data_IF_968258960110
#
_entry.id   IF_968258960110
#
_cell.length_a   1.000
_cell.length_b   1.000
_cell.length_c   1.000
_cell.angle_alpha   90.00
_cell.angle_beta   90.00
_cell.angle_gamma   90.00
#
_symmetry.space_group_name_H-M   'P 1'
#
loop_
_entity.id
_entity.type
_entity.pdbx_description
1 polymer ?
#
# COMPACT_ATOMS: atom_id res chain seq x y z
N UNK A 1 -9.08 -63.18 39.03
CA UNK A 1 -10.02 -63.33 37.93
C UNK A 1 -10.96 -62.25 37.61
N UNK A 2 -10.41 -61.14 36.88
CA UNK A 2 -12.13 -59.86 36.90
C UNK A 2 -11.25 -58.82 36.36
N UNK A 3 -10.77 -58.99 34.73
CA UNK A 3 -11.24 -58.10 33.65
C UNK A 3 -10.89 -56.81 33.39
N UNK A 4 -9.97 -56.99 32.57
CA UNK A 4 -9.29 -55.67 31.82
C UNK A 4 -10.69 -54.86 31.34
N UNK A 5 -11.29 -53.61 31.62
CA UNK A 5 -12.28 -53.12 30.38
C UNK A 5 -11.37 -52.19 29.55
N UNK A 6 -11.60 -52.47 28.36
CA UNK A 6 -11.25 -51.90 26.92
C UNK A 6 -11.63 -50.61 26.83
N UNK A 7 -11.15 -49.42 26.80
CA UNK A 7 -12.34 -48.21 26.56
C UNK A 7 -11.57 -47.61 25.15
N UNK A 8 -12.44 -47.95 24.47
CA UNK A 8 -12.74 -47.54 23.14
C UNK A 8 -12.44 -46.08 22.65
N UNK A 9 -11.57 -45.91 22.51
CA UNK A 9 -11.51 -44.55 22.36
C UNK A 9 -11.99 -44.09 20.58
N UNK A 10 -13.09 -43.69 20.80
CA UNK A 10 -13.35 -43.59 19.29
C UNK A 10 -12.93 -41.83 18.52
N UNK A 11 -12.03 -42.35 17.85
CA UNK A 11 -11.37 -41.22 17.15
C UNK A 11 -12.70 -40.69 16.17
N UNK A 12 -13.15 -39.38 16.37
CA UNK A 12 -13.90 -38.51 15.86
C UNK A 12 -13.24 -38.05 15.05
N UNK A 13 -12.78 -38.71 13.58
CA UNK A 13 -12.23 -38.00 12.65
C UNK A 13 -13.51 -36.85 11.66
N UNK A 14 -12.71 -35.73 12.68
CA UNK A 14 -13.46 -33.92 11.74
C UNK A 14 -13.16 -34.40 10.49
N UNK A 15 -14.03 -35.04 9.67
CA UNK A 15 -13.16 -34.41 8.30
C UNK A 15 -13.56 -32.98 8.34
N UNK A 16 -12.23 -32.61 8.17
CA UNK A 16 -12.23 -30.79 7.62
C UNK A 16 -12.53 -31.26 6.23
N UNK A 17 -13.56 -30.83 5.61
CA UNK A 17 -13.42 -30.55 4.31
C UNK A 17 -12.86 -29.48 3.82
N UNK A 18 -11.42 -29.85 3.86
CA UNK A 18 -10.63 -29.25 3.06
C UNK A 18 -11.25 -29.06 1.32
N UNK A 19 -11.94 -27.81 1.35
CA UNK A 19 -13.00 -27.32 0.13
C UNK A 19 -11.20 -27.47 -1.00
N UNK A 20 -11.12 -28.13 -2.01
CA UNK A 20 -9.96 -27.85 -2.99
C UNK A 20 -10.64 -26.42 -3.71
N UNK A 21 -9.19 -25.97 -3.76
CA UNK A 21 -9.34 -24.43 -4.29
C UNK A 21 -10.06 -24.97 -6.01
N UNK A 22 -10.57 -24.89 -6.27
CA UNK A 22 -11.35 -24.92 -8.16
C UNK A 22 -11.14 -23.99 -8.33
N UNK A 23 -10.23 -24.70 -9.42
CA UNK A 23 -9.64 -23.37 -10.93
C UNK A 23 -11.01 -23.31 -11.59
N UNK A 24 -11.73 -21.64 -11.90
CA UNK A 24 -12.49 -21.47 -12.97
C UNK A 24 -11.85 -20.67 -13.53
N UNK A 25 -11.79 -21.19 -15.07
CA UNK A 25 -11.72 -20.19 -15.96
C UNK A 25 -12.80 -19.58 -16.51
N UNK A 26 -12.79 -18.53 -16.45
CA UNK A 26 -13.89 -16.86 -16.97
C UNK A 26 -13.24 -16.99 -17.95
N UNK A 27 -14.93 -17.05 -19.31
CA UNK A 27 -15.04 -16.74 -20.63
C UNK A 27 -16.47 -16.17 -21.35
N UNK A 28 -16.45 -15.36 -22.02
CA UNK A 28 -17.33 -14.75 -22.76
C UNK A 28 -17.92 -13.93 -22.08
N UNK A 29 -19.21 -13.46 -21.72
CA UNK A 29 -19.58 -12.28 -21.18
C UNK A 29 -20.56 -12.84 -20.42
N UNK A 30 -20.72 -13.96 -19.31
CA UNK A 30 -21.56 -14.41 -18.63
C UNK A 30 -20.94 -14.11 -16.78
N UNK A 31 -22.17 -13.71 -16.41
CA UNK A 31 -21.67 -13.53 -15.12
C UNK A 31 -21.54 -14.85 -14.40
N UNK A 32 -21.00 -14.65 -13.49
CA UNK A 32 -20.27 -15.48 -12.23
C UNK A 32 -20.50 -15.52 -10.64
N UNK A 33 -21.05 -16.09 -10.46
CA UNK A 33 -20.86 -16.59 -8.59
C UNK A 33 -20.13 -16.97 -7.67
N UNK A 34 -18.61 -16.16 -7.82
CA UNK A 34 -17.74 -16.45 -6.98
C UNK A 34 -17.66 -17.74 -5.71
N UNK A 35 -17.71 -18.78 -5.32
CA UNK A 35 -17.24 -19.60 -3.98
C UNK A 35 -16.22 -19.54 -3.07
N UNK A 36 -16.09 -19.85 -2.46
CA UNK A 36 -15.38 -20.08 -1.28
C UNK A 36 -14.15 -20.97 -2.33
N UNK A 37 -12.87 -20.27 -1.51
CA UNK A 37 -11.97 -21.08 -2.64
C UNK A 37 -12.06 -21.00 -3.41
N UNK A 38 -12.43 -20.05 -4.75
CA UNK A 38 -12.30 -20.21 -6.48
C UNK A 38 -11.26 -19.50 -6.24
N UNK A 39 -10.30 -20.17 -7.77
CA UNK A 39 -9.38 -19.29 -8.26
C UNK A 39 -9.58 -18.67 -10.05
N UNK A 40 -9.77 -17.59 -9.32
CA UNK A 40 -10.14 -17.39 -11.13
C UNK A 40 -9.40 -16.75 -12.33
N UNK A 41 -9.13 -17.67 -13.48
CA UNK A 41 -8.34 -17.08 -14.53
C UNK A 41 -9.17 -16.69 -15.92
N UNK A 42 -8.82 -16.45 -16.48
CA UNK A 42 -9.26 -15.83 -17.69
C UNK A 42 -9.91 -15.14 -18.28
N UNK A 43 -10.86 -14.69 -18.83
CA UNK A 43 -11.22 -13.22 -19.02
C UNK A 43 -13.08 -13.77 -19.11
N UNK A 44 -13.66 -12.22 -18.32
CA UNK A 44 -14.95 -12.45 -18.94
C UNK A 44 -15.25 -10.80 -18.64
N UNK A 45 -16.57 -10.55 -19.64
CA UNK A 45 -17.27 -9.27 -19.84
C UNK A 45 -18.35 -9.55 -18.76
N UNK A 46 -19.05 -10.45 -18.15
CA UNK A 46 -19.91 -10.35 -16.85
C UNK A 46 -19.11 -10.50 -15.86
N UNK A 47 -20.26 -9.99 -14.96
CA UNK A 47 -19.90 -9.23 -13.60
C UNK A 47 -19.75 -10.71 -12.61
N UNK A 48 -18.81 -10.63 -12.03
CA UNK A 48 -18.11 -11.71 -10.94
C UNK A 48 -19.13 -11.17 -9.17
N UNK A 49 -19.76 -12.10 -8.90
CA UNK A 49 -20.83 -11.96 -7.44
C UNK A 49 -19.70 -12.65 -6.30
N UNK A 50 -18.56 -12.05 -5.58
CA UNK A 50 -18.31 -12.70 -4.61
C UNK A 50 -19.16 -13.09 -3.45
N UNK A 51 -19.56 -14.30 -3.27
CA UNK A 51 -20.48 -15.10 -2.00
C UNK A 51 -19.85 -14.39 -0.78
N UNK A 52 -20.99 -14.02 -0.10
CA UNK A 52 -20.61 -13.69 1.43
C UNK A 52 -20.34 -14.82 2.21
N UNK A 53 -18.73 -14.07 2.59
CA UNK A 53 -17.56 -14.90 3.49
C UNK A 53 -16.53 -15.60 2.57
N UNK A 54 -16.94 -15.78 1.19
CA UNK A 54 -15.83 -16.29 0.23
C UNK A 54 -14.56 -15.45 0.19
N UNK A 55 -13.72 -16.56 0.07
CA UNK A 55 -12.41 -16.10 -0.05
C UNK A 55 -12.01 -17.04 -1.47
N UNK A 56 -11.41 -15.71 -2.49
CA UNK A 56 -11.29 -16.35 -3.43
C UNK A 56 -9.75 -15.86 -3.99
N UNK A 57 -9.19 -16.16 -5.18
CA UNK A 57 -8.01 -15.96 -5.79
C UNK A 57 -8.52 -15.53 -7.43
N UNK A 58 -7.82 -14.28 -7.52
CA UNK A 58 -7.28 -13.85 -8.78
C UNK A 58 -6.28 -14.37 -9.41
N UNK A 59 -5.93 -14.83 -10.07
CA UNK A 59 -4.92 -15.31 -11.08
C UNK A 59 -4.50 -14.88 -12.53
N UNK A 60 -3.85 -13.94 -12.61
CA UNK A 60 -4.25 -13.40 -14.45
C UNK A 60 -5.45 -13.17 -15.02
N UNK A 61 -6.77 -12.89 -14.48
CA UNK A 61 -8.02 -13.00 -14.34
C UNK A 61 -8.09 -11.14 -15.24
N UNK A 62 -8.62 -10.90 -16.53
CA UNK A 62 -9.20 -9.40 -16.83
C UNK A 62 -10.59 -10.12 -16.43
N UNK A 63 -11.08 -8.69 -15.83
CA UNK A 63 -13.36 -8.69 -15.33
C UNK A 63 -13.26 -7.46 -15.61
N UNK A 64 -14.61 -7.45 -17.37
CA UNK A 64 -14.55 -6.59 -17.32
C UNK A 64 -16.26 -5.81 -17.07
N UNK A 65 -17.24 -7.06 -16.33
CA UNK A 65 -18.48 -6.30 -15.47
C UNK A 65 -18.23 -6.31 -14.42
N UNK A 66 -17.16 -5.88 -13.79
CA UNK A 66 -16.76 -5.67 -12.33
C UNK A 66 -16.82 -6.62 -11.46
N UNK A 67 -16.24 -6.78 -10.44
CA UNK A 67 -16.42 -7.47 -9.03
C UNK A 67 -17.97 -7.22 -8.06
N UNK A 68 -18.69 -7.67 -7.31
CA UNK A 68 -19.26 -7.38 -6.48
C UNK A 68 -19.58 -8.39 -5.33
N UNK A 69 -18.94 -7.48 -4.28
CA UNK A 69 -19.15 -8.48 -2.81
C UNK A 69 -20.40 -8.73 -2.28
N UNK A 70 -21.33 -10.14 -2.07
CA UNK A 70 -22.34 -10.10 -1.50
C UNK A 70 -22.27 -9.60 0.12
N UNK A 71 -21.20 -9.83 0.45
CA UNK A 71 -20.79 -9.07 1.86
C UNK A 71 -19.52 -9.28 2.24
N UNK A 72 -18.98 -9.46 3.30
CA UNK A 72 -17.49 -10.24 3.74
C UNK A 72 -16.91 -10.92 2.61
N UNK A 73 -15.50 -10.45 2.12
CA UNK A 73 -15.14 -11.22 0.80
C UNK A 73 -13.42 -10.82 1.28
N UNK A 74 -12.78 -12.05 0.67
CA UNK A 74 -11.10 -11.80 0.35
C UNK A 74 -10.60 -11.92 -0.46
N UNK A 75 -10.10 -11.51 -1.43
CA UNK A 75 -9.22 -11.53 -2.45
C UNK A 75 -7.59 -11.97 -2.17
N UNK A 76 -7.31 -13.28 -2.64
CA UNK A 76 -5.85 -12.81 -2.86
C UNK A 76 -5.38 -12.68 -4.19
N UNK A 77 -4.45 -11.40 -4.56
CA UNK A 77 -3.48 -11.26 -5.85
C UNK A 77 -2.57 -12.40 -5.93
N UNK A 78 -2.73 -12.87 -7.38
CA UNK A 78 -1.65 -13.55 -7.94
C UNK A 78 -1.47 -13.67 -9.39
N UNK A 79 -0.38 -13.30 -9.70
CA UNK A 79 -0.19 -12.87 -11.24
C UNK A 79 -0.50 -11.00 -11.50
N UNK A 80 -0.87 -10.77 -12.74
CA UNK A 80 -1.35 -9.40 -13.24
C UNK A 80 -3.05 -9.43 -13.36
N UNK A 81 -3.57 -8.94 -12.72
CA UNK A 81 -5.40 -9.06 -12.90
C UNK A 81 -5.68 -7.63 -13.30
N UNK A 82 -6.95 -7.88 -13.61
CA UNK A 82 -7.14 -6.23 -13.96
C UNK A 82 -9.56 -6.43 -14.08
N UNK A 83 -9.40 -5.74 -13.31
CA UNK A 83 -11.33 -5.94 -13.12
C UNK A 83 -11.58 -3.80 -13.36
N UNK A 84 -12.35 -3.74 -14.47
CA UNK A 84 -13.09 -2.56 -14.82
C UNK A 84 -14.45 -2.88 -14.51
N UNK A 85 -15.38 -1.71 -13.82
CA UNK A 85 -16.86 -1.70 -13.56
C UNK A 85 -17.37 -1.60 -14.93
N UNK A 86 -18.82 -2.48 -15.20
CA UNK A 86 -19.59 -1.73 -16.14
C UNK A 86 -19.84 -0.40 -15.61
N UNK A 87 -20.90 0.02 -16.71
CA UNK A 87 -21.64 1.69 -16.46
C UNK A 87 -21.80 1.79 -15.48
N UNK A 88 -21.65 2.64 -13.93
CA UNK A 88 -21.92 3.23 -12.77
C UNK A 88 -21.33 1.74 -12.05
N UNK A 89 -20.86 1.09 -11.81
CA UNK A 89 -20.21 0.06 -10.69
C UNK A 89 -19.08 0.22 -11.11
N UNK A 90 -18.46 0.06 -9.48
CA UNK A 90 -16.82 0.20 -8.47
C UNK A 90 -16.41 -0.81 -10.06
N UNK A 91 -15.12 -0.93 -9.91
CA UNK A 91 -14.18 -1.57 -10.26
C UNK A 91 -14.40 -3.39 -9.24
N UNK A 92 -14.12 -3.09 -8.17
CA UNK A 92 -14.85 -3.95 -7.29
C UNK A 92 -15.60 -3.45 -6.30
N UNK A 93 -16.63 -4.09 -6.04
CA UNK A 93 -17.89 -2.63 -5.31
C UNK A 93 -17.79 -3.78 -3.91
N UNK A 94 -17.59 -2.96 -2.44
CA UNK A 94 -17.84 -3.85 -1.59
C UNK A 94 -19.01 -4.04 -0.69
N UNK A 95 -18.85 -5.05 -0.17
CA UNK A 95 -20.69 -5.29 0.19
C UNK A 95 -21.27 -4.34 1.82
N UNK A 96 -22.05 -4.33 1.80
CA UNK A 96 -22.98 -3.72 2.75
C UNK A 96 -22.42 -3.10 4.12
N UNK A 97 -22.95 -2.51 4.78
CA UNK A 97 -22.88 -1.94 5.79
C UNK A 97 -22.39 -3.29 7.11
N UNK A 98 -20.96 -2.72 8.00
CA UNK A 98 -20.63 -4.19 8.72
C UNK A 98 -19.78 -5.13 8.37
N UNK A 99 -19.50 -5.32 6.83
CA UNK A 99 -18.66 -6.27 6.27
C UNK A 99 -17.74 -5.53 6.17
N UNK A 100 -16.55 -6.35 5.26
CA UNK A 100 -14.77 -6.38 5.10
C UNK A 100 -14.60 -6.53 3.74
N UNK A 101 -14.52 -5.77 2.46
CA UNK A 101 -13.48 -6.67 1.59
C UNK A 101 -12.05 -6.27 1.99
N UNK A 102 -11.16 -7.54 2.10
CA UNK A 102 -9.75 -7.90 2.32
C UNK A 102 -9.50 -8.09 1.17
N UNK A 103 -8.25 -7.25 0.52
CA UNK A 103 -7.69 -6.89 -0.52
C UNK A 103 -5.91 -7.94 -0.22
N UNK A 104 -5.42 -8.89 -0.55
CA UNK A 104 -4.34 -9.59 -0.26
C UNK A 104 -2.82 -10.16 -1.35
N UNK A 105 -2.06 -10.79 -1.00
CA UNK A 105 -1.19 -11.85 -1.84
C UNK A 105 0.33 -10.44 -2.48
N UNK A 106 0.56 -11.04 -3.44
CA UNK A 106 1.69 -10.64 -4.33
C UNK A 106 1.78 -10.56 -5.56
N UNK A 107 0.55 -10.10 -6.05
CA UNK A 107 0.20 -10.01 -7.21
C UNK A 107 -0.35 -8.86 -7.21
N UNK A 108 -0.67 -8.14 -8.75
CA UNK A 108 -1.21 -6.86 -9.46
C UNK A 108 -2.32 -6.83 -9.55
N UNK A 109 -3.08 -5.61 -9.04
CA UNK A 109 -4.15 -5.41 -9.25
C UNK A 109 -4.89 -3.99 -10.46
N UNK A 110 -4.86 -3.74 -11.59
CA UNK A 110 -5.60 -2.71 -12.05
C UNK A 110 -7.19 -2.72 -11.81
N UNK A 111 -7.95 -1.65 -10.82
CA UNK A 111 -9.11 -2.01 -10.83
C UNK A 111 -9.50 -0.43 -11.08
N UNK A 112 -10.41 -0.40 -12.20
CA UNK A 112 -11.44 0.76 -12.87
C UNK A 112 -12.35 1.00 -12.65
N UNK A 113 -12.98 2.28 -11.57
CA UNK A 113 -14.50 2.26 -11.61
C UNK A 113 -15.13 2.44 -13.12
N UNK A 114 -16.26 2.07 -13.51
CA UNK A 114 -17.18 2.40 -15.02
C UNK A 114 -17.50 4.34 -14.02
N UNK A 115 -18.85 4.60 -14.89
CA UNK A 115 -18.88 5.88 -15.09
C UNK A 115 -19.12 6.71 -13.53
N UNK A 116 -18.68 7.51 -12.82
CA UNK A 116 -19.33 8.06 -11.73
C UNK A 116 -18.93 7.30 -10.64
N UNK A 117 -18.00 6.03 -10.78
CA UNK A 117 -17.94 4.91 -9.66
C UNK A 117 -16.68 4.72 -9.18
N UNK A 118 -16.21 4.10 -8.00
CA UNK A 118 -14.58 4.17 -7.22
C UNK A 118 -14.12 3.20 -8.21
N UNK A 119 -12.84 3.30 -7.95
CA UNK A 119 -12.07 1.56 -8.41
C UNK A 119 -12.31 1.12 -7.95
N UNK A 120 -12.31 0.89 -6.26
CA UNK A 120 -12.34 0.20 -5.34
C UNK A 120 -13.65 0.74 -4.19
N UNK A 121 -14.53 0.37 -3.99
CA UNK A 121 -15.40 1.01 -3.17
C UNK A 121 -16.63 0.74 -3.36
N UNK A 122 -17.59 2.00 -3.47
CA UNK A 122 -18.82 2.08 -3.75
C UNK A 122 -19.01 2.37 -5.37
N UNK A 123 -20.46 1.91 -6.25
CA UNK A 123 -20.11 2.18 -7.20
C UNK A 123 -21.48 3.75 -7.11
N UNK A 124 -21.97 4.54 -8.13
CA UNK A 124 -22.86 5.66 -7.95
C UNK A 124 -24.05 5.27 -7.46
N UNK A 125 -24.09 6.15 -6.90
CA UNK A 125 -25.57 6.52 -5.80
C UNK A 125 -26.74 7.66 -6.26
N UNK A 126 -27.25 7.05 -6.68
CA UNK A 126 -28.79 7.96 -7.39
C UNK A 126 -29.43 8.16 -6.82
N UNK A 127 -29.71 9.34 -6.18
CA UNK A 127 -31.65 9.61 -5.62
C UNK A 127 -31.69 8.07 -4.86
N UNK A 128 -30.75 7.30 -4.35
CA UNK A 128 -30.95 6.50 -3.08
C UNK A 128 -29.45 6.27 -2.48
N UNK A 129 -29.53 5.73 -1.01
CA UNK A 129 -28.20 6.06 -0.03
C UNK A 129 -27.71 4.73 -0.63
N UNK A 130 -26.57 4.81 -0.32
CA UNK A 130 -25.39 3.77 -0.76
C UNK A 130 -24.72 3.24 0.58
N UNK A 131 -24.20 2.36 1.04
CA UNK A 131 -23.32 2.11 2.23
C UNK A 131 -23.14 0.76 1.97
N UNK A 132 -21.37 0.94 1.87
CA UNK A 132 -20.74 0.09 2.35
C UNK A 132 -19.98 0.03 3.47
N UNK A 133 -19.17 -1.12 3.73
CA UNK A 133 -18.28 -1.64 4.72
C UNK A 133 -17.18 -1.43 4.44
N UNK A 134 -16.43 -2.09 5.44
CA UNK A 134 -14.72 -1.45 5.59
C UNK A 134 -14.23 -2.28 4.23
N UNK A 135 -12.77 -1.20 3.91
CA UNK A 135 -11.51 -1.71 3.03
C UNK A 135 -10.34 -2.32 3.42
N UNK A 136 -9.93 -3.29 3.64
CA UNK A 136 -8.44 -3.53 3.95
C UNK A 136 -7.31 -3.95 2.88
N UNK A 137 -6.44 -3.21 2.80
CA UNK A 137 -5.40 -3.43 1.58
C UNK A 137 -4.34 -4.09 2.96
N UNK A 138 -4.04 -5.69 3.09
CA UNK A 138 -2.80 -6.52 3.30
C UNK A 138 -1.76 -6.35 2.37
N UNK A 139 -1.94 -6.28 1.04
CA UNK A 139 -0.53 -6.47 0.00
C UNK A 139 -0.98 -6.31 -1.42
N UNK A 140 -0.48 -6.12 -1.59
CA UNK A 140 -0.59 -6.46 -3.62
C UNK A 140 0.51 -5.34 -3.98
N UNK A 141 0.75 -5.40 -5.34
CA UNK A 141 0.59 -4.21 -6.57
C UNK A 141 -1.04 -3.45 -6.87
N UNK A 142 -1.05 -2.59 -6.41
CA UNK A 142 -2.47 -2.04 -6.80
C UNK A 142 -2.52 -0.67 -6.55
N UNK A 143 -3.32 -0.39 -8.41
CA UNK A 143 -3.66 0.21 -8.94
C UNK A 143 -5.01 0.81 -9.00
N UNK A 144 -5.92 1.79 -8.18
CA UNK A 144 -6.98 1.58 -7.96
C UNK A 144 -7.38 2.90 -8.86
N UNK A 145 -8.19 3.21 -9.54
CA UNK A 145 -8.74 4.43 -10.65
C UNK A 145 -10.39 4.82 -10.65
N UNK A 146 -11.01 5.82 -9.88
CA UNK A 146 -12.36 6.20 -9.97
C UNK A 146 -12.38 6.80 -10.98
N UNK A 147 -13.98 6.64 -12.14
CA UNK A 147 -13.83 7.80 -13.62
C UNK A 147 -14.82 8.69 -13.27
N UNK A 148 -14.34 9.87 -13.59
CA UNK A 148 -15.52 11.03 -13.75
C UNK A 148 -14.71 11.88 -12.03
N UNK A 149 -16.22 12.08 -11.56
CA UNK A 149 -16.01 12.28 -10.29
C UNK A 149 -15.87 10.91 -8.75
N UNK A 150 -15.56 9.80 -9.26
CA UNK A 150 -15.32 8.97 -8.23
C UNK A 150 -14.04 8.51 -7.58
N UNK A 151 -13.94 7.61 -6.45
CA UNK A 151 -12.43 7.91 -5.71
C UNK A 151 -11.76 6.74 -6.49
N UNK A 152 -10.58 6.86 -5.97
CA UNK A 152 -9.60 5.44 -6.51
C UNK A 152 -10.09 4.32 -5.72
N UNK A 153 -10.02 4.79 -4.33
CA UNK A 153 -10.56 3.54 -3.45
C UNK A 153 -11.37 4.85 -2.33
N UNK A 154 -12.45 4.45 -2.17
CA UNK A 154 -13.65 5.13 -1.34
C UNK A 154 -14.83 5.09 -2.25
N UNK A 155 -15.66 6.44 -1.79
CA UNK A 155 -17.24 6.12 -2.73
C UNK A 155 -17.05 6.54 -4.04
N UNK A 156 -18.03 6.00 -4.53
CA UNK A 156 -18.78 6.80 -5.75
C UNK A 156 -19.17 7.91 -5.66
N UNK A 157 -20.26 8.52 -7.01
CA UNK A 157 -20.76 10.04 -6.50
C UNK A 157 -21.74 9.56 -5.92
N UNK A 158 -22.45 10.76 -5.16
CA UNK A 158 -23.25 10.98 -4.86
C UNK A 158 -24.46 12.35 -5.77
N UNK A 159 -25.22 11.88 -5.63
CA UNK A 159 -26.10 12.64 -6.43
C UNK A 159 -27.62 12.62 -5.71
N UNK A 160 -28.74 13.32 -5.41
CA UNK A 160 -29.85 13.59 -5.26
C UNK A 160 -30.46 14.71 -6.09
N UNK A 161 -31.94 14.49 -6.00
CA UNK A 161 -32.98 15.23 -6.61
C UNK A 161 -34.16 15.73 -6.08
N UNK A 162 -34.05 16.28 -4.83
CA UNK A 162 -35.35 16.96 -4.06
C UNK A 162 -35.83 16.24 -2.68
N UNK A 163 -34.49 14.87 -2.77
CA UNK A 163 -34.20 14.32 -1.35
C UNK A 163 -32.85 13.91 -0.98
N UNK A 164 -32.15 14.42 0.04
CA UNK A 164 -30.79 14.06 0.79
C UNK A 164 -30.60 12.32 -0.02
N UNK A 165 -29.84 12.46 -0.29
CA UNK A 165 -28.99 10.97 -0.02
C UNK A 165 -28.00 10.47 0.06
N UNK A 166 -26.74 9.78 0.81
CA UNK A 166 -25.68 9.88 1.32
C UNK A 166 -25.23 8.14 0.66
N UNK A 167 -23.59 8.58 0.11
CA UNK A 167 -22.58 7.38 -0.03
C UNK A 167 -21.96 7.41 1.46
N UNK A 168 -22.18 6.29 2.03
CA UNK A 168 -21.43 6.30 3.00
C UNK A 168 -21.15 4.83 2.67
N UNK A 169 -19.16 5.11 3.04
CA UNK A 169 -18.55 3.99 3.08
C UNK A 169 -17.66 3.84 4.25
N UNK A 170 -17.29 1.95 4.67
CA UNK A 170 -16.57 2.27 5.80
C UNK A 170 -14.92 2.71 6.31
N UNK A 171 -14.53 2.36 6.91
CA UNK A 171 -13.43 2.51 7.40
C UNK A 171 -11.96 1.94 6.27
N UNK A 172 -11.27 2.60 5.65
CA UNK A 172 -10.00 2.38 4.25
C UNK A 172 -9.06 1.83 5.29
N UNK A 173 -8.37 0.64 5.46
CA UNK A 173 -7.00 1.14 5.82
C UNK A 173 -6.16 0.07 5.55
N UNK A 174 -4.79 0.43 4.80
CA UNK A 174 -3.75 0.30 4.09
C UNK A 174 -2.41 -0.48 5.04
N UNK A 175 -2.70 -2.00 5.04
CA UNK A 175 -1.59 -2.19 5.60
C UNK A 175 -0.16 -2.78 4.91
N UNK A 176 -0.67 -2.97 3.85
CA UNK A 176 0.80 -3.56 3.11
C UNK A 176 0.78 -3.22 1.80
N UNK A 177 1.85 -3.53 0.99
CA UNK A 177 1.37 -3.56 -0.83
C UNK A 177 2.08 -1.98 -1.07
N UNK A 178 1.84 -2.15 -2.33
CA UNK A 178 2.39 -0.74 -3.05
C UNK A 178 0.72 -0.38 -3.51
N UNK A 179 -0.20 0.65 -3.41
CA UNK A 179 -1.60 0.99 -3.42
C UNK A 179 -0.91 2.51 -4.47
N UNK A 180 -1.18 2.74 -5.73
CA UNK A 180 -1.64 3.62 -6.49
C UNK A 180 -3.34 4.19 -6.37
N UNK A 181 -3.80 5.26 -5.91
CA UNK A 181 -4.88 5.50 -5.66
C UNK A 181 -5.29 6.56 -6.24
N UNK A 182 -6.01 7.17 -7.66
CA UNK A 182 -6.46 8.10 -8.35
C UNK A 182 -7.98 8.13 -8.70
N UNK A 183 -7.94 9.32 -8.23
CA UNK A 183 -9.61 10.13 -8.25
C UNK A 183 -9.63 10.55 -9.37
N UNK A 184 -11.37 10.49 -9.72
CA UNK A 184 -11.77 10.79 -11.20
C UNK A 184 -11.62 12.43 -11.31
N UNK A 185 -10.90 12.58 -12.41
CA UNK A 185 -10.62 14.20 -12.59
C UNK A 185 -11.45 15.10 -13.38
N UNK A 186 -12.99 14.80 -12.79
CA UNK A 186 -13.99 15.88 -12.87
C UNK A 186 -13.53 17.18 -12.50
N UNK A 187 -13.79 18.48 -13.25
CA UNK A 187 -13.45 20.18 -13.03
C UNK A 187 -14.54 20.52 -11.70
N UNK A 188 -15.45 20.15 -11.47
CA UNK A 188 -15.61 20.87 -10.60
C UNK A 188 -15.59 20.04 -9.25
N UNK A 189 -15.69 18.50 -9.32
CA UNK A 189 -15.98 17.45 -7.57
C UNK A 189 -15.50 16.59 -8.30
N UNK A 190 -13.88 16.46 -8.28
CA UNK A 190 -12.88 15.58 -8.65
C UNK A 190 -13.65 14.72 -7.84
N UNK A 191 -12.99 13.09 -7.61
CA UNK A 191 -12.95 12.13 -6.83
C UNK A 191 -11.51 12.25 -5.72
N UNK A 192 -11.46 11.75 -4.86
CA UNK A 192 -10.17 11.53 -3.90
C UNK A 192 -9.52 10.11 -4.52
N UNK A 193 -8.00 10.27 -4.93
CA UNK A 193 -7.01 9.20 -4.82
C UNK A 193 -8.01 7.97 -3.44
N UNK A 194 -7.63 9.05 -2.39
CA UNK A 194 -8.15 7.89 -1.35
C UNK A 194 -9.32 8.45 -1.03
N UNK A 195 -10.40 8.05 -0.42
CA UNK A 195 -11.64 8.33 0.43
C UNK A 195 -12.94 8.83 -0.43
N UNK A 196 -13.44 10.53 -0.34
CA UNK A 196 -14.33 10.93 -1.28
C UNK A 196 -14.77 11.03 -2.77
N UNK A 197 -15.30 10.33 -3.28
CA UNK A 197 -16.32 10.64 -4.26
C UNK A 197 -16.56 12.00 -4.37
N UNK A 198 -17.14 12.49 -5.64
CA UNK A 198 -18.10 13.73 -5.65
C UNK A 198 -19.53 13.46 -4.90
N UNK A 199 -19.82 14.88 -4.75
CA UNK A 199 -20.98 15.00 -4.30
C UNK A 199 -21.44 16.16 -4.68
N UNK A 200 -22.87 16.32 -5.06
CA UNK A 200 -23.44 17.17 -5.97
C UNK A 200 -24.92 17.97 -5.80
N UNK A 201 -25.50 18.77 -5.68
CA UNK A 201 -27.03 18.68 -5.53
C UNK A 201 -27.17 18.56 -3.74
N UNK A 202 -28.35 17.30 -3.50
CA UNK A 202 -28.93 16.76 -2.36
C UNK A 202 -27.85 15.95 -2.12
N UNK A 203 -26.99 15.17 -2.59
CA UNK A 203 -26.04 13.96 -2.35
C UNK A 203 -24.94 14.78 -1.47
N UNK A 204 -24.78 13.75 -0.79
CA UNK A 204 -23.72 13.76 0.24
C UNK A 204 -22.44 12.59 0.03
N UNK A 205 -21.24 12.26 0.94
CA UNK A 205 -20.43 11.32 0.51
C UNK A 205 -19.47 11.51 1.69
N UNK A 206 -19.74 10.48 2.98
CA UNK A 206 -19.41 9.93 3.86
C UNK A 206 -18.07 8.51 3.70
N UNK A 207 -17.00 8.88 4.81
CA UNK A 207 -16.17 7.73 4.48
C UNK A 207 -15.72 8.03 5.95
N UNK A 208 -15.45 6.86 6.34
CA UNK A 208 -14.69 6.04 7.87
C UNK A 208 -13.66 6.65 7.48
N UNK A 209 -12.62 5.80 8.88
CA UNK A 209 -11.46 6.29 9.25
C UNK A 209 -10.61 6.15 8.26
N UNK A 210 -9.58 6.78 7.71
CA UNK A 210 -8.48 6.06 7.14
C UNK A 210 -7.05 6.01 7.57
N UNK A 211 -6.67 4.80 7.84
CA UNK A 211 -5.45 4.20 8.48
C UNK A 211 -4.82 3.48 7.48
N UNK A 212 -3.54 4.31 7.97
CA UNK A 212 -2.37 3.70 6.94
C UNK A 212 -1.27 3.23 8.15
N UNK A 213 -0.64 1.55 7.72
CA UNK A 213 0.53 1.68 8.69
C UNK A 213 1.62 1.43 7.79
N UNK A 214 3.19 1.56 8.68
CA UNK A 214 4.21 1.32 8.17
C UNK A 214 4.89 0.18 7.71
N UNK A 215 4.31 -0.83 7.18
CA UNK A 215 4.44 -2.08 6.81
C UNK A 215 3.88 -1.99 5.16
N UNK A 216 3.67 -0.63 5.04
CA UNK A 216 3.31 -0.57 3.69
C UNK A 216 4.80 -0.01 2.72
N UNK A 217 4.62 -0.64 1.44
CA UNK A 217 5.83 -0.47 0.62
C UNK A 217 5.69 1.23 0.08
N UNK A 218 4.28 1.14 -0.12
CA UNK A 218 4.27 2.56 -0.81
C UNK A 218 2.55 2.85 -1.11
N UNK A 219 1.95 4.35 -0.81
CA UNK A 219 0.72 4.67 -0.79
C UNK A 219 1.20 5.83 -1.86
N UNK A 220 0.41 5.98 -3.12
CA UNK A 220 0.54 7.05 -3.85
C UNK A 220 -0.63 7.83 -4.45
N UNK A 221 -1.48 8.39 -3.71
CA UNK A 221 -2.52 8.98 -3.55
C UNK A 221 -2.86 10.27 -4.03
N UNK A 222 -3.71 10.43 -5.36
CA UNK A 222 -4.04 11.79 -6.29
C UNK A 222 -4.92 12.72 -5.16
N UNK A 223 -4.94 12.67 -4.17
CA UNK A 223 -5.71 13.32 -2.95
C UNK A 223 -5.89 12.26 -1.48
N UNK A 224 -6.27 12.62 -0.89
CA UNK A 224 -7.23 11.68 0.50
C UNK A 224 -7.85 13.06 1.57
N UNK A 225 -8.78 12.89 1.11
CA UNK A 225 -10.47 13.40 1.74
C UNK A 225 -10.36 13.78 3.35
N UNK A 226 -9.79 12.85 3.91
CA UNK A 226 -10.03 12.69 5.69
C UNK A 226 -8.32 12.52 6.01
N UNK A 227 -8.58 13.10 7.27
CA UNK A 227 -7.46 13.25 8.09
C UNK A 227 -6.94 11.30 8.38
N UNK A 228 -5.61 10.95 7.78
CA UNK A 228 -4.98 9.85 8.51
C UNK A 228 -4.33 9.57 9.44
N UNK A 229 -5.03 8.59 10.33
CA UNK A 229 -4.22 7.55 11.01
C UNK A 229 -3.24 6.69 10.72
N UNK A 230 -2.28 7.09 11.43
CA UNK A 230 -0.41 5.98 11.15
C UNK A 230 -0.42 5.37 12.30
N UNK A 231 -0.40 4.06 11.48
CA UNK A 231 -0.24 3.35 13.02
C UNK A 231 1.12 2.56 12.70
N UNK A 232 1.83 2.23 13.79
CA UNK A 232 3.00 1.06 13.85
C UNK A 232 2.66 0.06 14.75
N UNK A 233 2.41 -1.33 13.86
CA UNK A 233 1.90 -2.44 14.55
C UNK A 233 0.46 -2.20 15.46
N UNK A 234 0.11 -2.19 16.83
CA UNK A 234 -1.27 -1.85 17.13
C UNK A 234 -0.94 -0.54 17.58
N UNK A 235 -0.03 0.43 17.55
CA UNK A 235 -0.18 2.09 18.49
C UNK A 235 -0.27 3.46 17.02
N UNK A 236 -1.20 3.93 17.64
CA UNK A 236 -1.08 5.06 16.82
C UNK A 236 -0.44 5.88 16.58
N UNK A 237 0.68 6.64 16.14
CA UNK A 237 1.73 7.04 15.71
C UNK A 237 1.34 8.25 14.87
N UNK A 238 0.25 8.54 14.92
CA UNK A 238 -0.17 10.10 13.80
C UNK A 238 0.91 11.40 15.03
N UNK A 239 0.90 11.59 15.74
CA UNK A 239 2.08 12.32 16.29
C UNK A 239 3.15 12.50 16.18
N UNK A 240 3.80 11.00 16.14
CA UNK A 240 5.30 10.34 15.87
C UNK A 240 5.37 10.17 14.54
N UNK A 241 4.85 10.29 13.39
CA UNK A 241 4.72 10.12 11.95
C UNK A 241 5.88 9.87 11.28
N UNK A 242 6.74 10.96 11.82
CA UNK A 242 8.08 11.49 10.97
C UNK A 242 8.97 10.05 11.45
N UNK A 243 8.65 9.80 12.67
CA UNK A 243 9.42 8.32 13.40
C UNK A 243 9.56 7.74 12.20
N UNK A 244 8.41 6.69 11.75
CA UNK A 244 8.39 5.84 10.71
C UNK A 244 8.25 6.37 9.33
N UNK A 245 7.32 7.47 9.12
CA UNK A 245 6.96 7.57 7.63
C UNK A 245 8.04 8.35 6.76
N UNK A 246 8.08 8.69 5.83
CA UNK A 246 8.35 9.67 4.90
C UNK A 246 7.12 10.34 3.93
N UNK A 247 6.80 11.86 4.30
CA UNK A 247 5.36 11.83 3.35
C UNK A 247 5.80 12.80 2.11
N UNK A 248 5.94 12.58 1.03
CA UNK A 248 6.35 13.73 0.19
C UNK A 248 4.81 14.39 -0.36
N UNK A 249 4.33 15.36 -0.36
CA UNK A 249 3.46 16.38 -0.68
C UNK A 249 3.81 17.22 -2.20
N UNK A 250 2.64 17.11 -2.61
CA UNK A 250 2.50 18.23 -4.40
C UNK A 250 1.02 18.16 -4.56
N UNK A 251 1.16 19.51 -3.80
CA UNK A 251 -0.16 20.36 -3.69
C UNK A 251 -1.30 18.99 -2.90
N UNK A 252 -1.98 18.35 -3.93
CA UNK A 252 -3.36 17.43 -2.86
C UNK A 252 -2.87 16.16 -2.88
N UNK A 253 -1.58 15.82 -3.71
CA UNK A 253 -1.53 14.55 -3.99
C UNK A 253 -0.71 14.10 -2.76
N UNK A 254 -0.24 13.14 -2.40
CA UNK A 254 0.22 12.44 -0.74
C UNK A 254 0.92 11.45 -1.33
N UNK A 255 2.46 11.35 -1.15
CA UNK A 255 3.16 10.00 -1.65
C UNK A 255 3.70 9.56 -0.26
N UNK A 256 2.82 8.32 0.30
CA UNK A 256 3.20 8.26 1.77
C UNK A 256 4.60 6.85 1.26
N UNK A 257 5.58 6.74 2.31
CA UNK A 257 6.22 5.13 2.71
C UNK A 257 6.87 5.20 3.58
N UNK A 258 7.51 3.90 3.93
CA UNK A 258 7.87 4.06 4.78
C UNK A 258 9.57 4.32 5.04
N UNK A 259 9.98 4.87 6.24
CA UNK A 259 10.92 5.94 6.43
C UNK A 259 12.34 5.26 5.81
N UNK A 260 12.48 6.04 4.30
CA UNK A 260 13.60 5.50 3.99
C UNK A 260 15.14 5.82 5.00
N UNK A 261 16.49 4.74 5.42
CA UNK A 261 17.27 5.02 6.01
C UNK A 261 18.66 4.88 4.90
N UNK A 262 19.77 5.22 5.16
CA UNK A 262 21.22 4.95 4.67
C UNK A 262 21.58 4.05 6.12
N UNK A 263 21.81 3.03 5.39
CA UNK A 263 22.64 1.75 6.54
C UNK A 263 23.82 2.40 7.25
N UNK A 264 24.50 1.98 8.20
CA UNK A 264 25.26 2.16 8.89
C UNK A 264 26.93 1.93 7.72
N UNK A 265 28.14 2.58 7.44
CA UNK A 265 28.55 2.81 6.56
C UNK A 265 29.92 2.87 7.39
N UNK A 266 31.01 1.68 7.25
CA UNK A 266 31.90 1.66 7.76
C UNK A 266 32.93 2.72 7.93
N UNK A 267 34.20 3.06 8.59
CA UNK A 267 34.75 3.59 8.62
C UNK A 267 36.15 4.09 7.37
N UNK A 268 35.95 4.90 6.75
CA UNK A 268 36.79 5.09 5.28
C UNK A 268 38.27 5.37 6.17
N UNK A 269 39.27 4.77 4.92
CA UNK A 269 41.15 4.96 4.97
C UNK A 269 41.01 6.91 4.24
N UNK A 270 41.81 7.27 5.10
CA UNK A 270 42.37 8.86 4.06
C UNK A 270 43.26 8.24 3.72
N UNK A 271 42.96 8.81 2.09
CA UNK A 271 43.45 8.91 0.67
C UNK A 271 43.96 10.28 0.21
N UNK A 272 44.09 10.74 0.86
CA UNK A 272 44.19 12.59 0.39
C UNK A 272 43.44 12.57 -1.13
N UNK A 273 42.30 12.09 -1.56
CA UNK A 273 41.28 12.33 -2.16
C UNK A 273 39.82 11.84 -2.10
N UNK A 274 38.63 12.40 -3.15
CA UNK A 274 37.61 11.90 -2.57
C UNK A 274 37.36 10.53 -2.23
N UNK A 275 36.39 10.14 -1.02
CA UNK A 275 36.20 9.39 -0.65
C UNK A 275 34.53 9.11 -0.81
N UNK A 276 34.04 8.51 -1.57
CA UNK A 276 32.45 7.96 -2.38
C UNK A 276 32.11 6.41 -2.06
N UNK A 277 31.70 6.57 -0.54
CA UNK A 277 31.39 4.83 -0.28
C UNK A 277 30.39 4.14 -0.64
N UNK A 278 29.49 3.28 -1.59
CA UNK A 278 28.68 3.61 -1.94
C UNK A 278 27.19 2.06 -0.57
N UNK A 279 26.22 3.15 -0.04
CA UNK A 279 25.78 2.89 0.82
C UNK A 279 24.40 2.02 0.81
N UNK A 280 23.99 1.26 1.37
CA UNK A 280 22.54 0.90 1.33
C UNK A 280 21.56 1.30 1.45
N UNK A 281 20.90 1.72 0.88
CA UNK A 281 18.98 2.65 0.88
C UNK A 281 18.36 1.48 1.51
N UNK A 282 17.81 2.09 2.28
CA UNK A 282 16.62 1.15 2.69
C UNK A 282 15.22 1.45 2.84
N UNK A 283 14.22 1.31 2.25
CA UNK A 283 13.08 1.72 2.20
C UNK A 283 11.93 1.11 2.13
N UNK A 284 12.11 0.40 3.33
CA UNK A 284 11.03 -0.85 3.66
C UNK A 284 11.35 -1.75 2.37
N UNK A 285 10.22 -2.34 2.01
CA UNK A 285 10.63 -3.55 0.76
C UNK A 285 10.38 -2.78 -0.73
N UNK A 286 10.26 -1.11 -0.25
CA UNK A 286 10.14 -0.56 -2.15
C UNK A 286 11.79 -0.45 -2.64
N UNK A 287 11.42 -1.33 -3.93
CA UNK A 287 12.65 -1.50 -4.24
C UNK A 287 12.94 -0.27 -5.46
N UNK A 288 13.90 0.67 -4.88
CA UNK A 288 14.50 1.73 -5.35
C UNK A 288 15.59 1.59 -6.39
N UNK A 289 15.90 2.18 -7.18
CA UNK A 289 17.07 2.07 -8.68
C UNK A 289 18.05 3.36 -8.17
N UNK A 290 19.11 3.38 -8.36
CA UNK A 290 20.05 4.38 -7.85
C UNK A 290 20.10 5.13 -9.50
N UNK A 291 20.43 6.07 -9.73
CA UNK A 291 20.07 7.16 -11.46
C UNK A 291 18.97 7.14 -11.57
N UNK A 292 17.75 6.35 -11.46
CA UNK A 292 16.45 6.81 -11.67
C UNK A 292 15.96 7.08 -10.36
N UNK A 293 16.09 6.48 -9.47
CA UNK A 293 14.90 7.05 -8.26
C UNK A 293 15.50 7.60 -6.95
N UNK A 294 17.03 8.09 -7.02
CA UNK A 294 17.58 9.08 -6.68
C UNK A 294 18.90 9.09 -6.52
N UNK A 295 19.67 9.99 -6.18
CA UNK A 295 21.08 9.68 -6.38
C UNK A 295 22.29 10.08 -5.12
N UNK A 296 22.93 10.27 -5.51
CA UNK A 296 23.79 10.40 -4.10
C UNK A 296 24.79 11.98 -4.39
N UNK A 297 25.14 12.53 -3.19
CA UNK A 297 26.15 13.65 -3.03
C UNK A 297 26.53 13.43 -1.68
N UNK A 298 28.40 13.90 -1.53
CA UNK A 298 28.64 14.15 -0.19
C UNK A 298 29.63 15.13 -0.12
N UNK A 299 29.46 14.92 1.26
CA UNK A 299 30.39 16.80 1.46
C UNK A 299 31.32 15.98 2.50
N UNK A 300 32.31 16.50 3.15
CA UNK A 300 33.93 16.65 3.60
C UNK A 300 34.25 15.70 3.34
N UNK A 301 34.31 14.98 2.53
CA UNK A 301 34.94 13.77 1.94
C UNK A 301 35.91 13.31 1.28
N UNK A 302 36.65 14.55 1.40
CA UNK A 302 38.62 14.37 1.32
C UNK A 302 39.19 14.50 1.96
N UNK A 303 39.08 14.68 3.65
CA UNK A 303 40.43 15.28 4.57
C UNK A 303 39.39 14.45 5.22
N UNK A 304 40.51 13.40 6.32
CA UNK A 304 40.32 12.63 7.66
C UNK A 304 39.05 13.43 8.47
N UNK A 305 38.03 13.02 9.02
CA UNK A 305 37.08 13.50 9.84
C UNK A 305 35.85 12.93 9.12
N UNK A 306 34.86 13.68 9.64
CA UNK A 306 32.91 13.12 9.39
C UNK A 306 32.96 13.51 8.25
N UNK A 307 32.57 12.91 7.23
CA UNK A 307 32.28 13.03 6.19
C UNK A 307 30.48 12.69 6.37
N UNK A 308 29.69 13.63 4.84
CA UNK A 308 28.26 12.87 4.60
C UNK A 308 27.74 12.30 3.38
N UNK A 309 27.37 11.63 3.59
CA UNK A 309 26.49 11.10 2.42
C UNK A 309 24.80 11.55 2.48
N UNK A 310 24.53 11.85 0.98
CA UNK A 310 23.22 11.90 1.04
C UNK A 310 22.48 11.58 -0.03
N UNK A 311 21.27 10.83 0.00
CA UNK A 311 20.33 10.25 -1.03
C UNK A 311 19.40 11.07 -1.76
N UNK A 312 19.55 11.97 -2.44
CA UNK A 312 18.34 12.60 -3.03
C UNK A 312 17.53 11.75 -3.92
N UNK A 313 16.19 11.65 -3.34
CA UNK A 313 15.14 11.04 -4.44
C UNK A 313 14.51 12.09 -5.66
N UNK A 314 14.45 11.10 -6.48
CA UNK A 314 13.85 11.48 -7.83
C UNK A 314 12.69 11.22 -8.48
N UNK A 315 12.25 11.57 -9.79
CA UNK A 315 11.06 11.43 -10.27
C UNK A 315 10.06 11.17 -9.88
N UNK A 316 9.16 10.20 -9.80
CA UNK A 316 8.16 9.57 -9.06
C UNK A 316 8.37 10.13 -7.18
N UNK A 317 9.06 10.10 -6.91
CA UNK A 317 9.49 10.14 -5.68
C UNK A 317 10.39 11.37 -4.80
N UNK A 318 10.24 12.43 -6.21
CA UNK A 318 10.89 13.48 -5.97
C UNK A 318 10.03 14.60 -4.32
N UNK A 319 9.08 14.27 -4.24
CA UNK A 319 8.23 14.77 -2.86
C UNK A 319 8.98 14.16 -1.63
N UNK A 320 9.77 13.34 -1.81
CA UNK A 320 10.93 12.62 -0.40
C UNK A 320 11.36 13.11 -0.19
N UNK A 321 12.33 14.31 -0.83
CA UNK A 321 13.36 15.16 -0.78
C UNK A 321 14.76 14.12 -0.29
N UNK A 322 15.08 13.96 0.90
CA UNK A 322 16.48 13.63 0.61
C UNK A 322 16.67 12.76 2.30
N UNK A 323 17.76 11.51 2.23
CA UNK A 323 18.15 10.81 3.57
C UNK A 323 19.21 11.64 3.28
N UNK A 324 20.06 11.44 4.82
CA UNK A 324 21.43 11.34 4.89
C UNK A 324 22.18 10.79 5.82
N UNK A 325 23.67 9.85 5.89
CA UNK A 325 24.42 9.48 6.64
C UNK A 325 25.75 10.17 7.10
N UNK A 326 25.96 10.06 8.13
CA UNK A 326 27.52 10.37 8.26
C UNK A 326 28.54 9.35 8.58
N UNK A 327 29.77 8.92 8.06
CA UNK A 327 30.82 8.16 8.16
C UNK A 327 32.11 8.95 8.36
N UNK A 328 33.08 7.99 9.10
CA UNK A 328 34.31 8.58 9.46
C UNK A 328 35.35 8.22 8.39
N UNK A 329 36.12 9.23 8.06
CA UNK A 329 37.85 9.33 7.33
C UNK A 329 38.49 9.21 8.14
N UNK A 330 39.42 8.16 8.26
CA UNK A 330 40.51 8.04 9.51
C UNK A 330 41.94 7.90 8.29
N UNK A 331 42.69 8.92 9.26
CA UNK A 331 43.99 8.87 9.03
C UNK A 331 44.97 7.58 9.58
N UNK A 332 44.91 6.48 9.14
CA UNK A 332 45.54 5.47 9.73
C UNK A 332 47.07 5.86 9.95
N UNK A 333 47.72 6.03 11.25
CA UNK A 333 49.34 6.79 11.69
C UNK A 333 49.80 5.32 11.36
N UNK A 334 50.96 5.41 10.82
CA UNK A 334 51.92 5.06 10.24
C UNK A 334 53.43 5.23 11.16
N UNK A 335 54.05 3.94 11.38
CA UNK A 335 55.18 3.89 12.73
C UNK A 335 56.09 5.13 12.07
N UNK A 336 56.03 5.61 11.25
CA UNK A 336 56.82 6.60 10.91
C UNK A 336 56.16 8.11 11.27
N UNK A 337 54.86 8.35 11.32
CA UNK A 337 54.53 9.20 12.64
C UNK A 337 54.48 9.34 13.49
N UNK A 338 55.36 8.48 14.10
CA UNK A 338 55.51 8.45 15.96
C UNK A 338 56.48 9.14 16.26
N UNK A 339 56.88 10.70 16.36
CA UNK A 339 58.31 11.19 16.48
C UNK A 339 58.21 10.53 18.34
N UNK A 340 59.42 10.33 18.92
CA UNK A 340 59.67 9.85 20.21
C UNK A 340 60.39 11.63 20.56
N UNK A 341 60.22 11.83 21.25
CA UNK A 341 60.89 13.48 21.75
C UNK A 341 61.61 12.66 22.59
N UNK A 342 62.79 11.82 22.77
CA UNK A 342 63.98 11.72 23.50
C UNK A 342 64.47 13.11 23.65
N UNK A 343 63.95 13.40 25.10
CA UNK A 343 64.55 14.60 25.86
C UNK A 343 65.94 13.88 26.50
N UNK A 344 66.84 14.24 25.94
CA UNK A 344 68.02 14.17 26.59
C UNK A 344 68.32 14.98 28.04
N UNK A 345 68.44 14.38 29.04
CA UNK A 345 68.61 15.35 30.38
C UNK A 345 70.51 15.41 30.34
N UNK A 346 70.60 16.37 30.47
CA UNK A 346 72.19 16.86 30.80
C UNK A 346 72.36 16.64 32.37
N UNK A 347 72.80 15.61 32.39
CA UNK A 347 73.92 15.86 33.68
C UNK A 347 74.65 16.54 33.31
N UNK A 348 74.92 17.59 34.64
CA UNK A 348 75.56 18.53 34.85
C UNK A 348 76.29 17.88 35.91
N UNK A 349 78.11 17.70 35.82
CA UNK A 349 79.20 17.22 36.21
C UNK A 349 79.02 17.44 38.23
#
# INVERSE_FOLDING_TARGET
MKSFKFLAMLLLTALVSSAWATNKTLSGSESYEAQNGDVLTGLTSGTVTIANGAKITLSDVTISGGIVCSGTAEITLVGTNSVSGATNMAGIQVGGSGTTLTIKGNGSLNATGGSDAAGIGLNRAWDVDATGGDIVIEGGNITATGHDMGAGIGTGVSYGNGTDNTATIGNITIKGGTVTAIGGTNQYFPGSGIGKGGAYSYGNTVVGTITIYDDIDMVDASSISESIVYMHETTDVTESKADYFTIGEDGNRRLIVQKPVIADIPDQTYTGSEITPEPLVIAGSLNLTKGTDYVYSYTNNTNAGTATVRATFKGTYASLGYVEKTFRIIKLLTHSDITIAARICPFFS
#
